data_IF_285092242081
#
_entry.id   IF_285092242081
#
_cell.length_a   1.000
_cell.length_b   1.000
_cell.length_c   1.000
_cell.angle_alpha   90.00
_cell.angle_beta   90.00
_cell.angle_gamma   90.00
#
_symmetry.space_group_name_H-M   'P 1'
#
loop_
_entity.id
_entity.type
_entity.pdbx_description
1 polymer ?
#
# COMPACT_ATOMS: atom_id res chain seq x y z
N UNK A 1 14.65 -10.67 -25.99
CA UNK A 1 13.76 -10.92 -25.35
C UNK A 1 13.01 -10.33 -23.85
N UNK A 2 12.36 -9.34 -24.07
CA UNK A 2 12.26 -8.70 -22.58
C UNK A 2 11.75 -9.58 -21.28
N UNK A 3 12.35 -9.61 -20.59
CA UNK A 3 11.82 -9.57 -19.34
C UNK A 3 11.04 -9.41 -18.31
N UNK A 4 10.03 -10.17 -18.20
CA UNK A 4 8.42 -9.32 -17.20
C UNK A 4 8.52 -8.41 -16.12
N UNK A 5 7.52 -7.83 -16.62
CA UNK A 5 6.90 -7.20 -15.46
C UNK A 5 6.32 -7.88 -14.29
N UNK A 6 7.39 -7.05 -13.12
CA UNK A 6 7.31 -7.25 -12.05
C UNK A 6 5.84 -6.91 -10.91
N UNK A 7 4.94 -6.40 -11.98
CA UNK A 7 3.98 -5.63 -11.35
C UNK A 7 3.01 -6.23 -12.22
N UNK A 8 1.63 -6.16 -11.81
CA UNK A 8 0.34 -5.70 -13.27
C UNK A 8 -0.79 -5.32 -12.35
N UNK A 9 -1.14 -4.05 -13.05
CA UNK A 9 -2.48 -3.33 -12.48
C UNK A 9 -3.66 -3.59 -13.38
N UNK A 10 -4.44 -3.73 -12.46
CA UNK A 10 -6.02 -3.54 -13.36
C UNK A 10 -6.51 -2.60 -13.22
N UNK A 11 -7.84 -2.08 -13.25
CA UNK A 11 -8.98 -0.88 -13.45
C UNK A 11 -8.68 -0.46 -12.35
N UNK A 12 -8.68 -0.97 -10.78
CA UNK A 12 -8.63 -0.48 -9.63
C UNK A 12 -7.61 -0.73 -9.36
N UNK A 13 -6.29 -0.43 -9.74
CA UNK A 13 -4.98 -0.63 -9.09
C UNK A 13 -4.01 -1.98 -9.29
N UNK A 14 -3.07 -1.74 -8.38
CA UNK A 14 -1.92 -2.97 -8.59
C UNK A 14 -2.46 -3.89 -7.84
N UNK A 15 -2.76 -5.10 -8.82
CA UNK A 15 -3.31 -6.80 -8.55
C UNK A 15 -2.33 -7.54 -8.60
N UNK A 16 -1.30 -7.49 -8.87
CA UNK A 16 -0.01 -8.44 -8.45
C UNK A 16 1.09 -7.92 -8.61
N UNK A 17 2.11 -8.32 -7.80
CA UNK A 17 3.73 -8.27 -7.43
C UNK A 17 4.27 -9.51 -7.23
N UNK A 18 5.37 -9.79 -7.97
CA UNK A 18 6.70 -10.38 -7.73
C UNK A 18 8.01 -10.13 -6.92
N UNK A 19 8.27 -10.80 -5.86
CA UNK A 19 8.68 -10.17 -4.86
C UNK A 19 10.11 -11.72 -4.83
N UNK A 20 10.87 -11.40 -5.49
CA UNK A 20 11.89 -12.35 -5.56
C UNK A 20 11.49 -13.56 -6.50
N UNK A 21 11.18 -14.87 -5.46
CA UNK A 21 10.80 -16.01 -6.33
C UNK A 21 9.09 -15.67 -6.04
N UNK A 22 8.35 -15.34 -5.00
CA UNK A 22 6.78 -15.37 -4.42
C UNK A 22 6.18 -14.54 -4.91
N UNK A 23 4.64 -14.44 -6.04
CA UNK A 23 3.76 -13.73 -6.34
C UNK A 23 2.93 -13.32 -5.40
N UNK A 24 2.50 -11.88 -4.81
CA UNK A 24 1.37 -11.54 -4.08
C UNK A 24 0.41 -11.15 -5.27
N UNK A 25 -0.89 -12.03 -4.68
CA UNK A 25 -1.68 -11.41 -5.44
C UNK A 25 -2.83 -10.47 -5.02
N UNK A 26 -3.05 -9.31 -5.24
CA UNK A 26 -4.12 -8.12 -4.46
C UNK A 26 -5.34 -8.49 -4.52
N UNK A 27 -6.27 -8.51 -3.62
CA UNK A 27 -7.65 -8.50 -3.83
C UNK A 27 -8.10 -6.94 -2.92
N UNK A 28 -9.23 -6.53 -3.82
CA UNK A 28 -9.92 -5.13 -3.55
C UNK A 28 -11.60 -5.18 -3.34
N UNK A 29 -12.02 -4.21 -2.74
CA UNK A 29 -13.07 -4.20 -2.81
C UNK A 29 -13.56 -3.50 -4.03
N UNK A 30 -14.83 -3.27 -4.43
CA UNK A 30 -15.48 -2.73 -5.33
C UNK A 30 -15.23 -1.26 -5.40
N UNK A 31 -15.02 -0.90 -3.99
CA UNK A 31 -14.32 0.54 -3.42
C UNK A 31 -13.02 0.61 -4.04
N UNK A 32 -12.08 -0.26 -4.42
CA UNK A 32 -10.91 -0.14 -5.19
C UNK A 32 -9.84 0.09 -3.57
N UNK A 33 -9.93 -0.13 -2.14
CA UNK A 33 -9.34 -0.34 -1.03
C UNK A 33 -8.90 -1.88 -1.05
N UNK A 34 -8.08 -1.83 -0.47
CA UNK A 34 -7.37 -3.09 -0.25
C UNK A 34 -8.26 -4.16 0.43
N UNK A 35 -8.47 -5.39 0.50
CA UNK A 35 -8.81 -6.59 1.96
C UNK A 35 -8.12 -7.67 2.00
N UNK A 36 -7.62 -8.43 1.02
CA UNK A 36 -6.82 -9.29 1.22
C UNK A 36 -5.63 -9.54 0.24
N UNK A 37 -4.07 -10.06 0.69
CA UNK A 37 -3.24 -10.73 -0.61
C UNK A 37 -3.02 -12.05 0.08
N UNK A 38 -2.80 -12.82 -1.10
CA UNK A 38 -2.59 -13.97 -1.27
C UNK A 38 -0.98 -14.33 -1.92
N UNK A 39 -0.35 -15.37 -1.52
CA UNK A 39 0.58 -15.69 -2.23
C UNK A 39 0.44 -16.83 -3.17
N UNK A 40 1.38 -17.00 -4.41
CA UNK A 40 1.65 -18.24 -4.60
C UNK A 40 1.81 -19.46 -3.85
N UNK A 41 1.90 -19.27 -2.70
CA UNK A 41 2.54 -20.72 -1.73
C UNK A 41 1.14 -20.89 -0.89
N UNK A 42 -0.37 -20.08 -1.56
CA UNK A 42 -1.61 -20.33 -0.97
C UNK A 42 -1.77 -19.66 0.81
N UNK A 43 -0.70 -18.82 1.09
CA UNK A 43 -0.81 -18.25 2.13
C UNK A 43 -1.86 -16.99 1.95
N UNK A 44 -2.65 -16.74 3.05
CA UNK A 44 -3.56 -15.65 3.16
C UNK A 44 -3.47 -14.89 4.22
N UNK A 45 -3.57 -13.25 3.78
CA UNK A 45 -3.47 -12.39 4.85
C UNK A 45 -4.35 -11.01 4.33
N UNK A 46 -5.42 -10.89 5.64
CA UNK A 46 -6.23 -9.86 5.71
C UNK A 46 -5.54 -8.24 6.40
N UNK A 47 -6.01 -7.05 5.63
CA UNK A 47 -5.68 -5.87 5.86
C UNK A 47 -6.85 -5.21 7.00
N UNK A 48 -6.41 -4.42 8.05
CA UNK A 48 -7.29 -3.74 8.82
C UNK A 48 -7.04 -2.61 8.61
N UNK A 49 -7.51 -1.43 8.62
CA UNK A 49 -7.64 -0.33 8.43
C UNK A 49 -7.76 0.82 9.51
N UNK A 50 -7.28 1.77 9.54
CA UNK A 50 -7.93 2.98 10.69
C UNK A 50 -8.43 3.90 9.66
N UNK A 51 -9.13 5.10 10.33
CA UNK A 51 -10.34 5.63 9.90
C UNK A 51 -9.39 6.90 8.41
N UNK A 52 -8.57 6.50 8.37
CA UNK A 52 -7.71 7.53 7.45
C UNK A 52 -7.31 6.20 6.52
N UNK A 53 -7.66 4.98 6.31
CA UNK A 53 -7.60 4.06 5.06
C UNK A 53 -5.97 3.07 5.55
N UNK A 54 -5.60 3.80 6.43
CA UNK A 54 -3.58 3.45 6.95
C UNK A 54 -3.81 1.72 7.27
N UNK A 55 -3.12 1.04 6.72
CA UNK A 55 -2.98 -0.69 6.97
C UNK A 55 -2.38 -0.17 8.34
N UNK A 56 -3.09 -0.85 9.64
CA UNK A 56 -2.25 -0.73 11.05
C UNK A 56 -2.57 -2.34 11.69
N UNK A 57 -3.00 -3.26 10.89
CA UNK A 57 -2.99 -4.84 11.23
C UNK A 57 -2.84 -5.32 9.84
N UNK A 58 -2.23 -6.78 10.00
CA UNK A 58 -2.55 -7.99 9.11
C UNK A 58 -2.76 -9.18 9.58
N UNK A 59 -3.74 -9.38 9.22
CA UNK A 59 -4.17 -11.12 10.26
C UNK A 59 -4.18 -12.24 9.06
N UNK A 60 -3.32 -13.58 9.43
CA UNK A 60 -3.45 -14.96 8.53
C UNK A 60 -5.10 -15.35 8.54
N UNK A 61 -5.06 -16.76 7.23
CA UNK A 61 -6.22 -17.33 7.69
C UNK A 61 -6.65 -17.63 8.93
N UNK A 62 -6.10 -17.75 10.24
CA UNK A 62 -6.67 -17.98 11.41
C UNK A 62 -7.11 -16.96 12.50
N UNK A 63 -6.73 -16.11 11.62
CA UNK A 63 -7.48 -14.39 12.38
C UNK A 63 -6.48 -13.75 13.35
N UNK A 64 -5.50 -14.29 13.45
CA UNK A 64 -4.14 -14.17 14.35
C UNK A 64 -3.42 -12.80 14.10
N UNK A 65 -3.08 -11.49 14.84
CA UNK A 65 -1.93 -10.89 13.85
C UNK A 65 -0.76 -10.92 13.65
N UNK A 66 -0.38 -10.81 11.89
CA UNK A 66 0.85 -11.50 11.86
C UNK A 66 1.49 -9.92 11.62
N UNK A 67 0.98 -8.45 11.51
CA UNK A 67 2.05 -7.66 11.35
C UNK A 67 0.56 -6.22 11.87
N UNK A 68 1.86 -5.29 12.45
CA UNK A 68 0.93 -4.23 12.83
C UNK A 68 1.53 -3.06 12.85
N UNK A 69 1.29 -1.74 12.76
CA UNK A 69 1.62 -0.72 12.22
C UNK A 69 1.36 0.70 13.20
N UNK A 70 1.68 1.29 13.70
CA UNK A 70 1.64 2.49 13.96
C UNK A 70 2.00 4.06 13.28
N UNK A 71 1.36 4.92 12.75
CA UNK A 71 1.96 5.98 12.24
C UNK A 71 1.94 7.47 12.50
N UNK A 72 2.63 8.03 12.53
CA UNK A 72 3.06 9.37 13.00
C UNK A 72 1.41 10.35 11.44
N UNK A 73 1.85 11.77 12.14
CA UNK A 73 1.01 11.85 11.06
C UNK A 73 0.90 12.52 9.82
N UNK A 74 2.26 12.07 9.30
CA UNK A 74 3.39 12.58 7.77
C UNK A 74 3.17 10.92 7.54
N UNK A 75 2.91 9.57 8.09
CA UNK A 75 3.70 8.27 7.56
C UNK A 75 4.53 7.34 7.77
N UNK A 76 5.02 8.35 8.90
CA UNK A 76 6.64 7.36 9.14
C UNK A 76 6.17 6.41 10.49
N UNK A 77 6.85 5.34 10.48
CA UNK A 77 6.67 4.16 11.45
C UNK A 77 6.64 4.94 12.79
N UNK A 78 5.75 5.18 14.08
CA UNK A 78 6.20 5.18 14.93
C UNK A 78 6.25 3.90 15.92
N UNK A 79 5.17 2.58 15.23
CA UNK A 79 5.85 1.60 15.77
C UNK A 79 5.38 0.68 14.65
N UNK A 80 6.35 -0.60 14.34
CA UNK A 80 6.23 -2.08 13.65
C UNK A 80 6.73 -3.00 14.35
N UNK A 81 5.91 -3.50 13.67
CA UNK A 81 5.63 -5.33 14.08
C UNK A 81 5.35 -5.92 13.08
N UNK A 82 6.32 -7.24 12.62
CA UNK A 82 6.19 -7.65 11.54
C UNK A 82 6.31 -9.37 11.67
N UNK A 83 5.97 -10.22 11.56
CA UNK A 83 6.09 -11.72 12.08
C UNK A 83 7.31 -12.04 10.96
N UNK A 84 8.24 -12.81 11.09
CA UNK A 84 8.78 -13.46 9.89
C UNK A 84 7.86 -13.90 8.94
N UNK A 85 8.82 -13.76 7.54
CA UNK A 85 8.37 -14.38 6.21
C UNK A 85 7.06 -13.96 5.73
N UNK A 86 6.14 -12.63 6.79
CA UNK A 86 5.52 -11.48 6.10
C UNK A 86 5.74 -10.65 5.45
N UNK A 87 5.72 -10.53 4.37
CA UNK A 87 5.73 -9.51 3.07
C UNK A 87 4.44 -7.88 3.29
N UNK A 88 4.63 -6.80 3.49
CA UNK A 88 3.83 -6.35 2.92
C UNK A 88 4.87 -4.84 2.47
N UNK A 89 4.11 -4.21 1.73
CA UNK A 89 3.89 -2.97 0.83
C UNK A 89 2.97 -1.95 1.19
N UNK A 90 1.71 -2.29 1.32
CA UNK A 90 0.75 -1.17 1.58
C UNK A 90 0.86 -1.01 2.64
N UNK A 91 0.82 0.61 2.96
CA UNK A 91 1.19 1.13 4.75
C UNK A 91 -0.23 2.55 4.90
N UNK A 92 0.86 3.17 5.09
CA UNK A 92 0.12 4.87 5.47
C UNK A 92 -0.80 5.45 4.31
N UNK A 93 -1.89 5.37 4.79
CA UNK A 93 -3.05 5.87 3.96
C UNK A 93 -3.70 4.79 2.51
N UNK A 94 -3.58 3.49 2.87
CA UNK A 94 -3.21 2.49 1.27
C UNK A 94 -2.09 3.13 0.85
N UNK A 95 -1.45 3.50 0.94
CA UNK A 95 0.21 3.66 0.12
C UNK A 95 0.69 2.90 -0.51
N UNK A 96 1.26 2.90 -1.49
CA UNK A 96 2.41 1.70 -1.88
C UNK A 96 3.93 2.15 -1.46
N UNK A 97 4.35 1.35 -0.45
CA UNK A 97 5.70 1.68 -0.21
C UNK A 97 6.93 1.48 -1.03
N UNK A 98 7.66 2.03 -1.92
CA UNK A 98 8.22 1.86 -2.78
C UNK A 98 9.88 1.48 -2.01
N UNK A 99 10.04 0.37 -1.76
CA UNK A 99 11.34 -0.11 -0.73
C UNK A 99 12.91 0.46 -2.16
N UNK A 100 12.92 0.44 -2.94
CA UNK A 100 13.77 0.98 -3.89
C UNK A 100 14.05 2.47 -3.90
N UNK A 101 13.42 3.44 -3.48
CA UNK A 101 13.23 4.67 -3.49
C UNK A 101 12.95 5.54 -2.01
N UNK A 102 11.94 4.54 -1.45
CA UNK A 102 11.83 4.96 0.31
C UNK A 102 10.91 5.51 0.50
N UNK A 103 9.94 5.67 -0.75
CA UNK A 103 9.03 6.81 -0.67
C UNK A 103 7.60 5.75 -0.94
N UNK A 104 6.22 6.73 -0.51
CA UNK A 104 5.21 5.81 -0.95
C UNK A 104 4.26 6.41 -1.52
N UNK A 105 4.20 5.72 -3.16
CA UNK A 105 3.52 5.90 -4.39
C UNK A 105 1.67 5.79 -4.14
N UNK A 106 1.46 7.00 -4.51
CA UNK A 106 -0.04 7.28 -4.20
C UNK A 106 -0.38 7.45 -6.13
N UNK A 107 -0.74 6.45 -6.78
CA UNK A 107 -1.25 6.51 -8.25
C UNK A 107 0.22 7.31 -8.92
N UNK A 108 0.26 8.09 -9.56
CA UNK A 108 1.05 8.60 -9.92
C UNK A 108 1.96 9.88 -9.27
N UNK A 109 1.82 9.88 -8.19
CA UNK A 109 2.44 10.69 -7.72
C UNK A 109 3.24 9.95 -6.30
N UNK A 110 4.64 10.36 -6.01
CA UNK A 110 5.32 9.81 -5.00
C UNK A 110 5.39 11.06 -3.82
N UNK A 111 5.47 10.82 -2.40
CA UNK A 111 5.18 11.18 -1.31
C UNK A 111 6.33 11.25 -0.33
N UNK A 112 6.91 11.81 0.34
CA UNK A 112 8.18 11.51 0.91
C UNK A 112 7.70 11.70 2.82
N UNK A 113 7.47 10.68 3.14
CA UNK A 113 7.08 10.20 4.66
C UNK A 113 7.85 11.10 5.84
N UNK A 114 9.27 11.32 5.06
CA UNK A 114 10.77 11.85 6.31
C UNK A 114 10.06 13.71 6.02
N UNK A 115 10.03 13.81 5.10
CA UNK A 115 9.58 15.39 4.61
C UNK A 115 8.66 16.19 4.70
N UNK A 116 7.36 14.98 4.79
CA UNK A 116 5.92 15.48 4.35
C UNK A 116 5.15 15.47 3.76
N UNK A 117 6.03 15.48 2.53
CA UNK A 117 5.96 16.26 1.22
C UNK A 117 5.54 15.51 -0.05
N UNK A 118 5.07 16.09 -1.19
CA UNK A 118 5.15 15.43 -2.21
C UNK A 118 6.31 15.70 -3.16
N UNK A 119 6.72 14.77 -3.85
CA UNK A 119 8.55 14.85 -4.41
C UNK A 119 8.08 15.54 -5.77
N UNK A 120 6.94 15.69 -6.24
CA UNK A 120 6.48 16.66 -7.57
C UNK A 120 5.43 17.58 -7.03
N UNK A 121 5.55 18.61 -7.51
CA UNK A 121 4.64 19.72 -7.76
C UNK A 121 3.00 19.09 -8.62
N UNK A 122 2.36 19.60 -7.83
CA UNK A 122 0.68 18.96 -8.53
C UNK A 122 0.68 19.70 -10.22
N UNK A 123 0.39 19.46 -11.38
CA UNK A 123 0.30 19.30 -12.25
C UNK A 123 -1.16 20.15 -12.45
N UNK A 124 -1.46 20.74 -13.36
CA UNK A 124 -2.69 21.69 -13.07
C UNK A 124 -3.68 20.75 -14.71
N UNK A 125 -4.38 19.85 -13.58
CA UNK A 125 -5.26 18.56 -14.12
C UNK A 125 -5.47 17.31 -13.78
N UNK A 126 -4.58 17.12 -12.51
CA UNK A 126 -4.46 15.95 -12.54
C UNK A 126 -5.59 15.55 -11.78
N UNK A 127 -6.25 14.33 -12.26
CA UNK A 127 -7.74 14.30 -11.69
C UNK A 127 -7.52 13.42 -10.42
N UNK A 128 -8.21 13.34 -9.08
CA UNK A 128 -7.93 12.60 -7.95
C UNK A 128 -9.11 11.41 -7.90
N UNK A 129 -8.04 9.95 -7.84
CA UNK A 129 -9.39 8.60 -8.05
C UNK A 129 -9.84 9.21 -6.49
N UNK A 130 -11.24 8.90 -6.31
CA UNK A 130 -11.81 9.06 -5.13
C UNK A 130 -12.18 8.03 -4.32
N UNK A 131 -10.96 7.39 -4.17
CA UNK A 131 -10.95 6.76 -2.83
C UNK A 131 -9.80 6.65 -1.37
N UNK A 132 -9.11 7.79 -1.86
CA UNK A 132 -8.40 8.37 -1.04
C UNK A 132 -8.01 9.95 -0.24
N UNK A 133 -8.69 10.07 0.51
CA UNK A 133 -9.09 11.11 1.41
C UNK A 133 -7.59 12.29 1.13
N UNK A 134 -6.70 11.63 1.40
CA UNK A 134 -5.01 12.21 0.75
C UNK A 134 -4.69 12.63 -0.43
N UNK A 135 -5.56 12.53 -1.55
CA UNK A 135 -5.79 12.62 -2.59
C UNK A 135 -6.60 13.52 -2.98
N UNK A 136 -7.56 14.29 -2.00
CA UNK A 136 -8.18 15.44 -2.16
C UNK A 136 -8.11 16.47 -1.18
N UNK A 137 -7.52 16.08 -0.20
CA UNK A 137 -7.74 17.15 1.19
C UNK A 137 -6.13 17.20 1.84
N UNK A 138 -5.98 18.51 0.98
CA UNK A 138 -5.15 19.80 1.47
C UNK A 138 -5.08 20.28 0.51
N UNK A 139 -6.54 21.57 0.54
CA UNK A 139 -7.28 22.61 -0.05
C UNK A 139 -6.95 23.22 1.08
N UNK A 140 -5.64 24.71 1.20
CA UNK A 140 -5.99 25.87 1.66
C UNK A 140 -4.29 26.22 1.74
#
# INVERSE_FOLDING_TARGET
MYTFANTIYADLGLSSEKVGSTNYEYVRCSCGLLNSERTSAGKAYYYLFDGQDSVVAMTDSTGAIVASYGYDPFGNYGSKSVQSGVYNSWGYVSGYYDSTTGLIKFGIRYYDSHVGRWTRHKERGERVNNHNPFTSLWWQ
#
